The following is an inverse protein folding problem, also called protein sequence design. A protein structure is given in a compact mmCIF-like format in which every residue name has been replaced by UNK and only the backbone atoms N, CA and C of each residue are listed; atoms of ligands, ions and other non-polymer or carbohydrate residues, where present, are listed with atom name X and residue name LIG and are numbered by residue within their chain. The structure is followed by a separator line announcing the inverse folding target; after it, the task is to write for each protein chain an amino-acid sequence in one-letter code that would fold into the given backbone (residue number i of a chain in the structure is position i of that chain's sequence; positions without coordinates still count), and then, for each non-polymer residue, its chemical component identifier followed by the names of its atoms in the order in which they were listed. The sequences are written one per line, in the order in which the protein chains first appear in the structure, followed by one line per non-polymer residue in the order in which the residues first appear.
data_IF_953003578964
#
_entry.id   IF_953003578964
#
_cell.length_a   1.000
_cell.length_b   1.000
_cell.length_c   1.000
_cell.angle_alpha   90.00
_cell.angle_beta   90.00
_cell.angle_gamma   90.00
#
_symmetry.space_group_name_H-M   'P 1'
#
loop_
_entity.id
_entity.type
_entity.pdbx_description
1 polymer ?
#
# COMPACT_ATOMS: atom_id res chain seq x y z
N UNK A 1 9.76 0.27 -57.03
CA UNK A 1 8.85 0.05 -56.07
C UNK A 1 8.32 -1.49 -55.26
N UNK A 2 9.27 -1.23 -54.35
CA UNK A 2 9.09 -1.49 -52.45
C UNK A 2 8.51 -0.79 -51.93
N UNK A 3 6.74 -0.51 -51.38
CA UNK A 3 6.39 0.45 -50.35
C UNK A 3 6.81 -1.17 -49.13
N UNK A 4 7.53 -1.53 -48.10
CA UNK A 4 7.63 -1.66 -46.85
C UNK A 4 6.86 -1.09 -45.56
N UNK A 5 5.59 -1.51 -45.81
CA UNK A 5 4.13 -0.95 -44.95
C UNK A 5 4.86 -0.90 -43.34
N UNK A 6 5.19 0.20 -43.11
CA UNK A 6 6.12 0.34 -42.07
C UNK A 6 4.47 -0.17 -40.79
N UNK A 7 5.10 -1.03 -39.55
CA UNK A 7 4.14 -1.42 -39.08
C UNK A 7 4.04 -0.35 -37.60
N UNK A 8 2.87 0.22 -37.55
CA UNK A 8 2.59 0.79 -36.68
C UNK A 8 2.02 0.03 -35.51
N UNK A 9 3.44 0.50 -34.40
CA UNK A 9 3.49 -0.22 -33.20
C UNK A 9 2.56 0.79 -32.17
N UNK A 10 1.47 0.25 -32.38
CA UNK A 10 0.04 1.20 -31.54
C UNK A 10 0.78 1.16 -29.97
N UNK A 11 1.58 2.31 -29.75
CA UNK A 11 2.57 2.09 -28.31
C UNK A 11 0.98 2.35 -27.95
N UNK A 12 0.50 1.43 -26.85
CA UNK A 12 -0.33 1.86 -26.28
C UNK A 12 -0.18 2.75 -25.04
N UNK A 13 -1.10 3.94 -25.23
CA UNK A 13 -0.70 4.95 -24.41
C UNK A 13 -0.97 4.54 -22.71
N UNK A 14 0.32 5.00 -22.09
CA UNK A 14 -0.11 4.52 -20.54
C UNK A 14 -1.34 4.94 -19.87
N UNK A 15 -2.35 3.84 -19.09
CA UNK A 15 -3.31 4.46 -18.18
C UNK A 15 -2.99 5.55 -17.23
N UNK A 16 -3.08 6.73 -18.34
CA UNK A 16 -2.30 7.97 -17.06
C UNK A 16 -3.30 8.69 -16.08
N UNK A 17 -4.59 8.37 -17.07
CA UNK A 17 -5.74 8.54 -15.75
C UNK A 17 -6.71 7.49 -16.25
N UNK A 18 -6.99 7.23 -14.71
CA UNK A 18 -8.15 6.48 -15.05
C UNK A 18 -9.79 7.04 -13.72
N UNK A 19 -10.81 7.25 -14.95
CA UNK A 19 -12.07 7.96 -14.50
C UNK A 19 -12.95 7.32 -13.29
N UNK A 20 -12.98 5.56 -13.54
CA UNK A 20 -14.18 4.53 -12.76
C UNK A 20 -13.26 3.46 -12.91
N UNK A 21 -13.53 2.63 -11.92
CA UNK A 21 -12.52 1.00 -11.84
C UNK A 21 -14.00 0.39 -10.99
N UNK A 22 -13.86 -0.76 -10.96
CA UNK A 22 -14.67 -2.29 -10.94
C UNK A 22 -13.82 -3.64 -10.37
N UNK A 23 -13.79 -3.84 -8.96
CA UNK A 23 -12.59 -4.82 -8.67
C UNK A 23 -13.69 -5.78 -8.39
N UNK A 24 -13.73 -6.92 -9.30
CA UNK A 24 -14.80 -8.00 -9.60
C UNK A 24 -14.84 -9.10 -8.33
N UNK A 25 -13.27 -9.19 -7.81
CA UNK A 25 -12.61 -10.89 -7.33
C UNK A 25 -11.46 -9.79 -6.43
N UNK A 26 -11.14 -9.95 -5.15
CA UNK A 26 -10.05 -10.14 -4.55
C UNK A 26 -9.65 -8.64 -4.04
N UNK A 27 -8.27 -8.68 -3.63
CA UNK A 27 -7.87 -7.36 -3.49
C UNK A 27 -6.72 -6.78 -3.79
N UNK A 28 -6.78 -5.83 -4.82
CA UNK A 28 -5.36 -4.94 -5.40
C UNK A 28 -4.87 -3.63 -4.74
N UNK A 29 -3.83 -3.30 -4.51
CA UNK A 29 -3.27 -2.26 -4.86
C UNK A 29 -3.12 -1.44 -6.38
N UNK A 30 -3.55 -0.04 -6.02
CA UNK A 30 -2.90 0.60 -7.33
C UNK A 30 -2.07 1.58 -7.05
N UNK A 31 -1.22 2.04 -7.96
CA UNK A 31 -0.29 3.02 -8.14
C UNK A 31 -0.46 4.22 -8.55
N UNK A 32 0.12 5.48 -8.33
CA UNK A 32 0.01 6.91 -8.91
C UNK A 32 0.92 6.55 -10.27
N UNK A 33 2.12 5.75 -9.98
CA UNK A 33 3.34 5.80 -10.89
C UNK A 33 3.49 4.34 -11.84
N UNK A 34 4.44 4.44 -12.85
CA UNK A 34 4.38 3.32 -13.08
C UNK A 34 5.54 2.50 -12.08
N UNK A 35 5.97 1.13 -12.52
CA UNK A 35 6.82 0.00 -11.69
C UNK A 35 6.43 0.41 -9.90
N UNK A 36 4.73 0.41 -9.81
CA UNK A 36 4.48 0.07 -8.28
C UNK A 36 5.08 0.97 -7.51
N UNK A 37 5.34 2.15 -8.15
CA UNK A 37 5.74 3.31 -7.12
C UNK A 37 4.58 4.46 -6.73
N UNK A 38 5.25 5.99 -6.45
CA UNK A 38 4.49 6.41 -5.73
C UNK A 38 3.27 6.27 -4.82
N UNK A 39 1.90 7.14 -4.75
CA UNK A 39 1.17 7.01 -3.66
C UNK A 39 0.45 5.60 -3.77
N UNK A 40 0.02 5.15 -3.21
CA UNK A 40 -1.05 3.35 -2.69
C UNK A 40 -2.17 3.51 -2.75
N UNK A 41 -3.23 3.25 -3.36
CA UNK A 41 -4.66 2.77 -3.08
C UNK A 41 -5.18 1.34 -3.05
N UNK A 42 -5.92 1.33 -1.91
CA UNK A 42 -6.16 -0.40 -1.91
C UNK A 42 -7.59 -0.33 -2.59
N UNK A 43 -7.82 -1.40 -3.19
CA UNK A 43 -8.92 -1.93 -3.86
C UNK A 43 -9.69 -2.74 -3.49
N UNK A 44 -10.56 -3.07 -2.71
CA UNK A 44 -11.42 -3.95 -1.99
C UNK A 44 -12.97 -4.33 -3.21
N UNK A 45 -12.97 -5.68 -3.50
CA UNK A 45 -14.12 -5.64 -4.19
C UNK A 45 -15.05 -5.13 -4.13
N UNK A 46 -15.87 -4.49 -5.18
CA UNK A 46 -16.59 -3.38 -5.12
C UNK A 46 -16.56 -2.62 -6.96
N UNK A 47 -17.61 -0.99 -7.02
CA UNK A 47 -17.64 -0.44 -7.76
C UNK A 47 -17.32 0.97 -7.60
N UNK A 48 -16.26 1.69 -7.75
CA UNK A 48 -15.36 2.85 -7.75
C UNK A 48 -15.88 3.90 -9.02
N UNK A 49 -16.96 5.18 -8.57
CA UNK A 49 -16.95 5.95 -9.40
C UNK A 49 -16.13 6.86 -10.24
N UNK A 50 -15.09 7.32 -9.20
CA UNK A 50 -14.05 8.20 -9.72
C UNK A 50 -12.77 8.29 -8.04
N UNK A 51 -12.08 8.76 -8.20
CA UNK A 51 -10.57 8.79 -7.18
C UNK A 51 -11.07 8.91 -5.96
N UNK A 52 -12.03 9.72 -5.55
CA UNK A 52 -12.31 9.71 -4.60
C UNK A 52 -12.96 8.61 -3.64
N UNK A 53 -13.84 7.88 -4.70
CA UNK A 53 -13.78 6.53 -4.10
C UNK A 53 -12.54 5.68 -3.76
N UNK A 54 -11.44 5.85 -4.12
CA UNK A 54 -10.41 4.75 -3.87
C UNK A 54 -9.31 6.03 -2.87
N UNK A 55 -9.64 6.92 -2.58
CA UNK A 55 -8.77 7.91 -1.82
C UNK A 55 -7.50 8.33 -2.68
N UNK A 56 -7.99 8.18 -3.84
CA UNK A 56 -6.77 9.00 -4.68
C UNK A 56 -6.95 10.43 -3.86
N UNK A 57 -5.59 11.13 -4.45
CA UNK A 57 -5.20 12.27 -4.78
C UNK A 57 -6.22 13.00 -6.36
N UNK A 58 -5.87 12.22 -7.14
CA UNK A 58 -6.33 12.42 -8.35
C UNK A 58 -6.50 10.94 -8.89
N UNK A 59 -6.64 11.44 -10.38
CA UNK A 59 -6.84 10.12 -11.19
C UNK A 59 -5.71 9.40 -11.80
N UNK A 60 -4.45 9.94 -11.35
CA UNK A 60 -3.19 9.29 -11.62
C UNK A 60 -3.61 7.50 -11.36
N UNK A 61 -3.87 6.67 -11.66
CA UNK A 61 -3.06 5.25 -11.69
C UNK A 61 -2.48 4.51 -12.54
N UNK A 62 -1.28 4.68 -12.84
CA UNK A 62 -0.94 4.25 -13.61
C UNK A 62 0.17 2.38 -13.32
N UNK A 63 0.13 2.31 -12.53
CA UNK A 63 0.43 0.27 -12.51
C UNK A 63 -0.70 -0.15 -11.02
N UNK A 64 -1.03 -1.37 -10.88
CA UNK A 64 -1.38 -1.95 -10.00
C UNK A 64 -1.07 -3.27 -10.26
N UNK A 65 -1.69 -4.17 -9.13
CA UNK A 65 -1.14 -5.45 -8.74
C UNK A 65 -2.29 -6.20 -7.92
N UNK A 66 -2.50 -7.42 -8.14
CA UNK A 66 -3.34 -7.96 -7.06
C UNK A 66 -2.46 -8.33 -5.53
N UNK A 67 -2.86 -8.10 -4.77
CA UNK A 67 -2.07 -8.67 -3.31
C UNK A 67 -2.49 -10.32 -2.55
N UNK A 68 -1.59 -11.01 -3.29
CA UNK A 68 -1.45 -12.51 -2.66
C UNK A 68 -0.67 -12.20 -1.45
N UNK A 69 -1.56 -12.81 -0.42
CA UNK A 69 -0.95 -13.19 0.92
C UNK A 69 -2.34 -13.94 2.00
N UNK A 70 -1.48 -14.77 2.86
CA UNK A 70 -2.28 -14.78 4.06
C UNK A 70 -3.17 -13.99 4.58
N UNK A 71 -4.63 -13.69 4.45
CA UNK A 71 -5.53 -12.54 5.13
C UNK A 71 -5.62 -13.12 6.75
N UNK A 72 -5.04 -14.35 7.39
CA UNK A 72 -5.21 -14.62 8.57
C UNK A 72 -3.94 -14.29 9.59
N UNK A 73 -4.46 -14.24 10.74
CA UNK A 73 -3.41 -14.52 11.61
C UNK A 73 -1.94 -13.20 11.99
N UNK A 74 -2.69 -12.04 11.74
CA UNK A 74 -1.94 -11.08 11.20
C UNK A 74 -1.02 -10.56 12.68
N UNK A 75 -0.19 -9.98 12.02
CA UNK A 75 1.39 -9.88 12.72
C UNK A 75 2.21 -9.43 12.13
N UNK A 76 2.77 -8.03 12.49
CA UNK A 76 3.86 -6.96 12.33
C UNK A 76 4.08 -6.79 13.57
N UNK A 77 5.79 -6.49 13.55
CA UNK A 77 6.98 -5.89 14.26
C UNK A 77 7.56 -4.54 13.29
N UNK A 78 7.10 -3.69 13.81
CA UNK A 78 7.36 -1.96 13.96
C UNK A 78 8.63 -1.38 14.67
N UNK A 79 9.81 -0.93 13.66
CA UNK A 79 10.62 -0.29 14.74
C UNK A 79 10.89 1.04 14.32
N UNK A 80 11.51 1.65 15.52
CA UNK A 80 11.66 2.63 15.12
C UNK A 80 13.20 3.05 14.73
N UNK A 81 14.05 2.01 14.42
CA UNK A 81 15.38 2.16 13.83
C UNK A 81 15.30 1.32 12.17
N UNK A 82 16.08 1.64 10.99
CA UNK A 82 16.22 1.06 10.19
C UNK A 82 17.54 -0.39 10.70
N UNK A 83 16.85 -1.01 8.92
CA UNK A 83 17.58 -2.63 9.53
C UNK A 83 17.41 -3.19 10.69
N UNK A 84 15.97 -3.05 11.31
CA UNK A 84 15.41 -3.78 12.64
C UNK A 84 16.31 -3.66 13.52
N UNK A 85 16.87 -2.17 14.21
CA UNK A 85 17.89 -2.05 14.73
C UNK A 85 17.04 -2.32 16.35
N UNK A 86 17.95 -3.28 17.27
CA UNK A 86 17.79 -3.29 18.30
C UNK A 86 17.61 -2.07 19.37
N UNK A 87 18.73 -0.90 18.92
CA UNK A 87 18.85 0.33 20.02
C UNK A 87 17.48 1.01 20.34
N UNK A 88 16.38 1.16 19.56
CA UNK A 88 15.18 2.07 19.59
C UNK A 88 13.94 1.03 19.71
N UNK A 89 13.11 1.84 20.02
CA UNK A 89 11.84 1.32 20.64
C UNK A 89 10.93 0.27 19.00
N UNK A 90 10.75 -0.78 19.64
CA UNK A 90 9.82 -1.84 18.73
C UNK A 90 8.44 -2.01 19.44
N UNK A 91 7.14 -2.52 18.63
CA UNK A 91 6.34 -2.97 18.99
C UNK A 91 5.66 -4.04 18.28
N UNK A 92 5.02 -5.02 18.99
CA UNK A 92 3.90 -5.92 18.11
C UNK A 92 2.71 -5.93 18.19
N UNK A 93 2.51 -6.01 16.46
CA UNK A 93 0.96 -5.09 16.05
C UNK A 93 0.27 -6.04 15.42
N UNK A 94 -0.82 -6.77 16.20
CA UNK A 94 -1.31 -8.16 16.31
C UNK A 94 -2.76 -7.59 15.57
N UNK A 95 -3.26 -6.51 15.51
CA UNK A 95 -4.41 -5.94 15.16
C UNK A 95 -4.68 -4.24 14.96
N UNK A 96 -5.83 -3.77 14.67
CA UNK A 96 -5.97 -2.52 14.68
C UNK A 96 -5.61 -1.38 15.86
N UNK A 97 -4.76 -0.39 15.19
CA UNK A 97 -4.57 0.55 16.05
C UNK A 97 -4.79 1.89 15.64
N UNK A 98 -5.65 2.19 15.90
CA UNK A 98 -6.33 3.80 15.29
C UNK A 98 -5.42 4.61 15.56
N UNK A 99 -4.75 4.71 16.39
CA UNK A 99 -3.34 6.21 17.04
C UNK A 99 -2.37 5.02 18.06
N UNK A 100 -1.49 5.13 17.17
CA UNK A 100 -0.52 5.04 17.65
C UNK A 100 0.54 5.50 19.04
N UNK A 101 0.12 6.27 19.15
CA UNK A 101 0.58 7.03 20.40
C UNK A 101 0.25 7.07 21.70
N UNK A 102 -1.10 6.24 21.54
CA UNK A 102 -1.87 5.48 22.56
C UNK A 102 -1.04 4.17 23.42
N UNK A 103 -0.40 3.46 22.04
CA UNK A 103 0.85 2.50 22.74
C UNK A 103 1.76 2.78 23.43
N UNK A 104 2.19 4.05 23.80
CA UNK A 104 3.70 4.20 24.04
C UNK A 104 5.19 4.16 22.81
N UNK A 105 4.70 3.31 21.79
CA UNK A 105 5.79 3.13 20.54
C UNK A 105 5.90 4.36 20.03
N UNK A 106 5.07 5.80 19.86
CA UNK A 106 5.82 7.22 19.54
C UNK A 106 5.30 6.84 17.86
N UNK A 107 5.42 7.86 17.29
CA UNK A 107 5.41 7.97 15.66
C UNK A 107 5.89 7.94 14.62
N UNK A 108 7.60 7.25 15.20
CA UNK A 108 8.54 7.07 14.07
C UNK A 108 8.47 5.71 13.91
N UNK A 109 8.70 5.47 12.47
CA UNK A 109 8.78 3.99 11.97
C UNK A 109 9.75 3.86 11.31
N UNK A 110 10.98 3.35 10.78
CA UNK A 110 11.86 3.13 9.96
C UNK A 110 12.18 1.76 10.00
N UNK A 111 11.53 0.41 10.23
CA UNK A 111 11.34 0.01 9.98
C UNK A 111 10.62 -1.31 9.84
N UNK A 112 9.98 -2.57 9.29
CA UNK A 112 8.40 -3.14 9.17
C UNK A 112 9.24 -4.43 9.02
N UNK A 113 8.62 -5.30 9.94
CA UNK A 113 8.74 -7.06 9.72
C UNK A 113 7.35 -7.47 9.62
N UNK A 114 6.75 -8.00 8.58
CA UNK A 114 5.30 -8.46 8.61
C UNK A 114 5.61 -10.20 8.36
N UNK A 115 5.39 -10.57 9.50
CA UNK A 115 5.48 -12.00 9.96
C UNK A 115 4.37 -12.78 9.20
N UNK A 116 3.14 -12.34 8.88
CA UNK A 116 1.91 -12.88 9.01
C UNK A 116 1.06 -11.78 8.12
N UNK A 117 -0.13 -11.95 8.17
CA UNK A 117 -1.16 -10.78 7.24
C UNK A 117 -0.89 -9.43 6.40
N UNK A 118 -1.69 -9.28 5.69
CA UNK A 118 -1.42 -8.53 5.01
C UNK A 118 -2.20 -6.71 5.99
N UNK A 119 -1.42 -5.96 5.59
CA UNK A 119 -1.64 -4.17 6.32
C UNK A 119 -1.94 -2.80 5.68
N UNK A 120 -2.44 -2.47 6.21
CA UNK A 120 -2.50 -0.98 5.56
C UNK A 120 -1.94 -0.27 6.85
N UNK A 121 -0.60 0.66 6.25
CA UNK A 121 -0.20 1.92 7.38
C UNK A 121 -0.67 3.04 6.94
N UNK A 122 -0.41 3.92 8.23
CA UNK A 122 -1.05 4.91 7.68
C UNK A 122 -0.52 6.63 8.51
N UNK A 123 -0.33 7.42 7.66
CA UNK A 123 0.63 8.42 8.22
C UNK A 123 -0.55 8.96 9.44
N UNK A 124 -1.48 9.57 8.83
CA UNK A 124 -2.10 9.73 10.08
C UNK A 124 -3.06 8.75 11.06
N UNK A 125 -3.51 9.46 12.21
CA UNK A 125 -4.32 8.60 12.77
C UNK A 125 -5.65 8.07 12.29
N UNK A 126 -6.71 7.20 12.85
CA UNK A 126 -7.64 7.18 12.33
C UNK A 126 -7.81 7.14 10.44
N UNK A 127 -7.15 5.66 10.43
CA UNK A 127 -7.03 5.76 9.04
C UNK A 127 -6.87 6.44 7.82
N UNK A 128 -5.98 7.80 8.00
CA UNK A 128 -5.98 8.62 7.03
C UNK A 128 -4.58 9.29 6.55
N UNK A 129 -4.25 9.92 5.66
CA UNK A 129 -3.37 10.53 4.98
C UNK A 129 -2.86 9.09 4.35
N UNK A 130 -1.17 9.52 3.35
CA UNK A 130 -0.88 8.84 3.00
C UNK A 130 -0.90 6.70 3.41
N UNK A 131 -0.96 6.35 2.69
CA UNK A 131 -0.76 4.40 2.88
C UNK A 131 -0.05 3.96 2.44
N UNK A 132 0.18 2.64 3.00
CA UNK A 132 1.14 2.04 2.23
C UNK A 132 0.78 0.76 2.84
N UNK A 133 0.62 -0.54 1.88
CA UNK A 133 0.16 -1.46 1.39
C UNK A 133 1.43 -2.61 1.96
N UNK A 134 1.44 -3.50 3.20
CA UNK A 134 2.35 -4.19 3.54
C UNK A 134 2.16 -5.28 3.62
N UNK A 135 2.91 -6.03 2.78
CA UNK A 135 2.46 -7.78 2.63
C UNK A 135 3.53 -8.39 3.63
N UNK A 136 3.75 -9.57 3.44
CA UNK A 136 4.35 -10.65 4.29
C UNK A 136 5.63 -10.24 4.14
N UNK A 137 6.92 -10.00 4.94
CA UNK A 137 8.07 -9.72 4.80
C UNK A 137 8.94 -8.77 5.07
N UNK A 138 10.37 -8.33 4.69
CA UNK A 138 11.18 -7.41 5.34
C UNK A 138 11.50 -6.09 4.85
N UNK A 139 11.30 -5.04 5.67
CA UNK A 139 10.81 -3.85 5.36
C UNK A 139 12.27 -3.00 5.68
N UNK A 140 13.09 -3.23 5.76
CA UNK A 140 14.35 -2.64 6.32
C UNK A 140 14.76 -0.99 6.91
N UNK A 141 13.51 -0.39 5.53
CA UNK A 141 13.79 1.18 5.63
C UNK A 141 12.57 1.95 5.17
N UNK A 142 12.53 3.19 5.08
CA UNK A 142 11.07 3.72 4.75
C UNK A 142 10.86 3.84 3.35
N UNK A 143 11.82 3.97 1.97
CA UNK A 143 11.83 3.83 0.72
C UNK A 143 11.20 1.99 0.70
N UNK A 144 11.36 1.15 1.38
CA UNK A 144 11.27 -0.10 0.91
C UNK A 144 9.71 -0.19 0.70
N UNK A 145 8.73 0.81 1.77
CA UNK A 145 7.00 0.96 1.95
C UNK A 145 6.68 1.90 0.45
N UNK A 146 7.71 2.41 -0.04
CA UNK A 146 7.16 3.48 -0.87
C UNK A 146 7.20 4.84 0.00
N UNK A 147 7.50 4.86 1.29
CA UNK A 147 7.06 6.53 2.20
C UNK A 147 8.24 7.62 1.92
N UNK A 148 8.10 8.56 1.91
CA UNK A 148 8.85 10.17 1.57
C UNK A 148 9.26 10.49 3.03
N UNK A 149 8.49 9.73 4.46
CA UNK A 149 8.97 10.24 5.90
C UNK A 149 8.52 8.81 6.49
N UNK A 150 9.27 9.20 7.95
CA UNK A 150 9.14 8.19 8.72
C UNK A 150 7.94 7.63 9.58
N UNK A 151 6.60 8.46 9.35
CA UNK A 151 6.02 8.78 10.60
C UNK A 151 4.53 7.79 9.92
N UNK A 152 4.14 6.91 10.81
CA UNK A 152 3.18 6.04 10.52
C UNK A 152 2.22 6.09 12.21
N UNK A 153 1.15 6.71 12.28
CA UNK A 153 0.06 6.89 13.12
C UNK A 153 -0.79 6.22 13.37
N UNK A 154 -1.03 5.11 12.34
CA UNK A 154 -2.44 4.54 12.37
C UNK A 154 -2.38 3.04 11.64
N UNK A 155 -2.57 1.86 11.73
CA UNK A 155 -2.23 0.50 11.26
C UNK A 155 -3.30 -0.51 11.69
N UNK A 156 -3.69 -1.36 10.46
CA UNK A 156 -4.92 -2.15 10.20
C UNK A 156 -4.30 -3.46 9.62
N UNK A 157 -4.98 -4.31 9.87
CA UNK A 157 -4.78 -5.48 8.67
C UNK A 157 -5.88 -5.78 8.12
N UNK A 158 -5.69 -6.44 6.43
CA UNK A 158 -6.47 -6.15 5.72
C UNK A 158 -7.00 -7.88 6.00
N UNK A 159 -8.31 -7.79 6.00
CA UNK A 159 -9.16 -9.50 6.58
C UNK A 159 -10.03 -9.45 5.25
N UNK A 160 -9.80 -10.65 4.75
CA UNK A 160 -10.94 -11.02 3.86
C UNK A 160 -11.64 -11.66 4.18
N UNK A 161 -12.45 -11.14 4.08
CA UNK A 161 -14.40 -11.71 4.67
C UNK A 161 -15.07 -12.66 3.64
N UNK A 162 -15.02 -13.77 3.46
CA UNK A 162 -15.73 -15.07 2.90
C UNK A 162 -16.75 -14.51 2.94
N UNK A 163 -17.65 -14.02 1.92
CA UNK A 163 -19.10 -14.08 2.11
C UNK A 163 -19.98 -15.17 1.58
#
# INVERSE_FOLDING_TARGET
MLDDKESEDKTRLPLTSVGSMKVLGGVWVAYEKPGFEGHQYLLEEGAYRDWTDWGGYDEEVQSLRPIVGDFTSSHMIMYSEKDFGPKGSNINVLGIISNLKDTGYGLRTQSINVLSGVWVAYENPEFTGEQYILAKGLYPSIEAWGAKNCKISSVQPIVMVRI
#
